data_IF_913877812132
#
_entry.id   IF_913877812132
#
_cell.length_a   1.000
_cell.length_b   1.000
_cell.length_c   1.000
_cell.angle_alpha   90.00
_cell.angle_beta   90.00
_cell.angle_gamma   90.00
#
_symmetry.space_group_name_H-M   'P 1'
#
loop_
_entity.id
_entity.type
_entity.pdbx_description
1 polymer ?
#
# COMPACT_ATOMS: atom_id res chain seq x y z
N UNK A 1 1.86 32.79 -0.20
CA UNK A 1 0.36 33.18 0.39
C UNK A 1 -0.36 32.24 -0.12
N UNK A 2 -1.01 31.11 -0.24
CA UNK A 2 -2.31 30.10 -0.92
C UNK A 2 -2.95 30.45 0.54
N UNK A 3 -3.52 31.53 1.00
CA UNK A 3 -4.93 31.71 1.74
C UNK A 3 -5.80 30.64 0.69
N UNK A 4 -6.63 29.65 1.90
CA UNK A 4 -7.85 29.43 1.91
C UNK A 4 -8.67 29.63 0.69
N UNK A 5 -8.30 29.21 -0.84
CA UNK A 5 -9.20 28.96 -1.77
C UNK A 5 -9.63 27.79 -2.24
N UNK A 6 -10.12 26.73 -1.49
CA UNK A 6 -12.02 26.16 -1.74
C UNK A 6 -12.67 27.10 -1.13
N UNK A 7 -12.97 27.94 -2.40
CA UNK A 7 -13.88 28.77 -3.01
C UNK A 7 -15.14 28.54 -2.89
N UNK A 8 -16.50 27.79 -1.87
CA UNK A 8 -17.51 27.30 -1.64
C UNK A 8 -18.42 27.58 -2.53
N UNK A 9 -18.39 27.11 -4.00
CA UNK A 9 -19.74 26.67 -4.66
C UNK A 9 -20.83 26.83 -3.53
N UNK A 10 -22.19 27.54 -3.88
CA UNK A 10 -22.61 28.11 -2.80
C UNK A 10 -23.98 27.02 -2.29
N UNK A 11 -23.47 25.92 -2.46
CA UNK A 11 -24.10 24.86 -1.94
C UNK A 11 -23.51 23.96 -0.11
N UNK A 12 -22.15 24.57 -0.36
CA UNK A 12 -21.75 24.35 1.43
C UNK A 12 -21.15 23.12 1.40
N UNK A 13 -20.56 22.65 0.69
CA UNK A 13 -19.53 21.28 0.69
C UNK A 13 -18.67 21.33 0.97
N UNK A 14 -17.97 21.71 1.55
CA UNK A 14 -16.66 22.11 2.48
C UNK A 14 -15.62 20.31 2.07
N UNK A 15 -14.36 20.89 1.69
CA UNK A 15 -13.30 20.08 0.90
C UNK A 15 -12.11 20.03 2.22
N UNK A 16 -11.32 18.80 2.48
CA UNK A 16 -9.88 18.53 2.89
C UNK A 16 -8.92 18.54 1.74
N UNK A 17 -8.31 19.10 1.44
CA UNK A 17 -7.35 18.87 0.33
C UNK A 17 -6.19 17.69 1.06
N UNK A 18 -6.01 16.71 0.49
CA UNK A 18 -4.54 15.61 0.37
C UNK A 18 -4.29 15.49 -0.39
N UNK A 19 -2.80 16.00 -0.71
CA UNK A 19 -1.93 15.45 -1.84
C UNK A 19 -1.43 14.20 -1.26
N UNK A 20 -1.51 13.06 -2.12
CA UNK A 20 -0.91 11.84 -1.88
C UNK A 20 0.27 11.55 -2.85
N UNK A 21 1.04 10.62 -2.16
CA UNK A 21 2.08 10.03 -2.98
C UNK A 21 2.10 8.41 -2.87
N UNK A 22 2.74 7.97 -3.79
CA UNK A 22 2.52 6.43 -3.82
C UNK A 22 4.13 5.71 -4.10
N UNK A 23 4.54 5.09 -2.95
CA UNK A 23 6.04 4.58 -3.00
C UNK A 23 6.43 2.81 -2.84
N UNK A 24 7.46 2.40 -3.16
CA UNK A 24 7.89 1.14 -2.71
C UNK A 24 7.29 0.31 -1.49
N UNK A 25 7.67 0.97 -0.67
CA UNK A 25 7.63 0.73 0.63
C UNK A 25 6.35 1.38 1.49
N UNK A 26 5.87 2.30 1.22
CA UNK A 26 4.49 2.86 1.59
C UNK A 26 3.68 2.97 0.02
N UNK A 27 2.87 2.09 0.57
CA UNK A 27 1.54 2.48 -1.00
C UNK A 27 1.07 3.77 -1.04
N UNK A 28 0.79 4.39 0.06
CA UNK A 28 0.58 5.47 0.21
C UNK A 28 1.19 6.82 1.07
N UNK A 29 1.54 7.39 0.96
CA UNK A 29 2.20 8.23 1.92
C UNK A 29 0.88 9.75 1.69
N UNK A 30 -0.46 10.13 2.92
CA UNK A 30 -1.06 11.27 2.56
C UNK A 30 -0.73 12.26 3.27
N UNK A 31 -0.64 13.88 2.69
CA UNK A 31 -0.44 14.86 3.43
C UNK A 31 -1.68 15.98 3.56
N UNK A 32 -1.92 16.70 4.63
CA UNK A 32 -3.08 18.05 4.47
C UNK A 32 -2.53 19.27 4.45
N UNK A 33 -0.92 19.47 4.43
CA UNK A 33 -0.61 20.58 4.33
C UNK A 33 0.52 20.41 3.85
N UNK A 34 1.27 21.74 3.23
CA UNK A 34 2.41 22.32 2.95
C UNK A 34 3.35 23.02 3.69
N UNK A 35 4.60 22.60 3.11
CA UNK A 35 5.75 23.40 4.08
C UNK A 35 5.76 23.02 5.43
N UNK A 36 6.46 24.03 6.15
CA UNK A 36 6.89 23.87 7.81
C UNK A 36 5.86 23.94 8.90
N UNK A 37 4.58 24.00 8.24
CA UNK A 37 3.61 24.54 9.39
C UNK A 37 3.22 22.64 9.62
N UNK A 38 2.46 22.47 10.60
CA UNK A 38 2.28 21.16 11.63
C UNK A 38 0.79 21.08 10.71
N UNK A 39 1.10 19.64 9.73
CA UNK A 39 0.62 19.09 9.09
C UNK A 39 0.11 17.53 9.43
N UNK A 40 -1.11 17.15 9.39
CA UNK A 40 -1.31 15.41 9.42
C UNK A 40 -0.73 14.71 8.59
N UNK A 41 0.06 13.34 8.52
CA UNK A 41 0.43 12.78 7.61
C UNK A 41 -0.06 11.37 7.95
N UNK A 42 -0.52 10.59 6.57
CA UNK A 42 -0.91 9.54 6.94
C UNK A 42 -0.51 8.47 6.04
N UNK A 43 0.04 7.54 6.56
CA UNK A 43 1.05 6.21 6.09
C UNK A 43 0.33 5.02 5.55
N UNK A 44 0.07 4.46 4.99
CA UNK A 44 -0.04 3.03 4.60
C UNK A 44 1.21 1.91 3.72
N UNK A 45 1.50 0.82 4.97
CA UNK A 45 2.83 0.44 4.36
C UNK A 45 2.76 -0.59 3.86
N UNK A 46 3.40 -1.07 2.29
CA UNK A 46 3.26 -2.39 1.59
C UNK A 46 3.17 -3.53 2.89
N UNK A 47 3.72 -3.49 3.82
CA UNK A 47 4.35 -4.97 4.77
C UNK A 47 2.86 -4.37 5.65
N UNK A 48 2.11 -3.30 6.06
CA UNK A 48 0.43 -3.49 6.44
C UNK A 48 -0.56 -4.23 5.72
N UNK A 49 -0.66 -3.89 4.49
CA UNK A 49 -1.37 -4.66 3.40
C UNK A 49 -1.00 -5.82 3.12
N UNK A 50 0.21 -6.24 3.45
CA UNK A 50 -0.12 -8.07 3.18
C UNK A 50 -0.06 -8.82 4.58
N UNK A 51 -0.12 -7.70 5.91
CA UNK A 51 -0.09 -8.28 6.73
C UNK A 51 -1.71 -8.68 7.40
N UNK A 52 -2.83 -7.43 6.98
CA UNK A 52 -3.61 -7.03 6.76
C UNK A 52 -4.77 -7.96 5.49
N UNK A 53 -4.41 -8.20 4.53
CA UNK A 53 -4.55 -9.20 3.71
C UNK A 53 -4.28 -10.69 3.95
N UNK A 54 -3.49 -11.39 5.16
CA UNK A 54 -3.86 -12.11 5.48
C UNK A 54 -2.68 -12.95 4.80
N UNK A 55 -1.78 -12.57 4.00
CA UNK A 55 -0.90 -13.58 3.08
C UNK A 55 -0.09 -14.75 3.51
N UNK A 56 0.62 -13.94 4.53
CA UNK A 56 1.92 -14.60 5.22
C UNK A 56 0.77 -16.29 6.06
N UNK A 57 -0.28 -15.70 6.19
CA UNK A 57 -1.52 -17.60 6.57
C UNK A 57 -1.09 -18.02 5.72
N UNK A 58 -1.93 -17.78 4.61
CA UNK A 58 -2.23 -18.29 3.71
C UNK A 58 -0.81 -18.96 2.91
N UNK A 59 -0.18 -18.11 2.71
CA UNK A 59 1.29 -18.73 1.67
C UNK A 59 1.93 -20.30 3.02
N UNK A 60 1.49 -19.91 4.69
CA UNK A 60 2.18 -20.85 5.34
C UNK A 60 1.26 -22.27 5.14
N UNK A 61 -0.06 -21.65 5.08
CA UNK A 61 -0.96 -23.53 4.59
C UNK A 61 -0.59 -23.93 3.26
N UNK A 62 0.10 -22.91 2.34
CA UNK A 62 0.36 -23.70 1.01
C UNK A 62 1.51 -24.27 0.83
N UNK A 63 2.39 -24.13 2.06
CA UNK A 63 3.84 -24.69 2.32
C UNK A 63 3.10 -25.96 3.23
N UNK A 64 2.45 -26.05 4.14
CA UNK A 64 1.64 -26.84 5.01
C UNK A 64 0.88 -27.99 3.79
N UNK A 65 -0.10 -27.44 2.80
CA UNK A 65 -0.14 -28.60 1.81
C UNK A 65 0.99 -29.73 1.21
N UNK A 66 1.82 -28.75 0.34
CA UNK A 66 2.88 -29.19 -0.20
C UNK A 66 3.56 -30.06 0.55
N UNK A 67 3.35 -29.95 1.91
CA UNK A 67 4.99 -30.34 2.70
C UNK A 67 3.77 -32.26 3.09
N UNK A 68 2.45 -31.74 3.12
CA UNK A 68 1.61 -33.06 3.75
C UNK A 68 1.48 -34.22 2.61
N UNK A 69 1.75 -33.38 1.54
CA UNK A 69 1.47 -34.46 -0.02
C UNK A 69 2.34 -35.29 -0.55
N UNK A 70 2.90 -36.39 -0.08
CA UNK A 70 4.23 -37.11 -0.42
C UNK A 70 3.97 -37.23 -2.32
N UNK A 71 2.77 -37.37 -2.49
CA UNK A 71 2.45 -37.79 -4.01
C UNK A 71 2.73 -36.24 -4.98
N UNK A 72 2.43 -35.27 -4.67
CA UNK A 72 2.91 -34.02 -4.98
C UNK A 72 4.26 -33.32 -4.51
N UNK A 73 4.69 -34.02 -3.47
CA UNK A 73 6.33 -33.70 -3.70
C UNK A 73 7.06 -34.60 -4.73
N UNK A 74 7.04 -35.37 -4.60
CA UNK A 74 7.23 -36.58 -6.18
C UNK A 74 7.18 -35.98 -6.69
N UNK A 75 5.88 -35.58 -7.19
CA UNK A 75 5.89 -35.05 -8.96
C UNK A 75 6.29 -33.52 -8.79
N UNK A 76 6.60 -32.69 -8.07
CA UNK A 76 7.20 -31.59 -8.24
C UNK A 76 8.99 -31.84 -8.23
N UNK A 77 9.09 -32.65 -7.28
CA UNK A 77 10.70 -32.72 -7.55
C UNK A 77 11.23 -33.42 -9.39
N UNK A 78 9.75 -34.24 -9.58
CA UNK A 78 10.25 -34.82 -11.11
C UNK A 78 9.87 -33.48 -12.27
N UNK A 79 9.80 -32.76 -12.26
CA UNK A 79 9.65 -31.48 -12.84
C UNK A 79 10.93 -30.71 -12.99
N UNK A 80 11.21 -30.80 -14.52
CA UNK A 80 12.50 -30.20 -14.63
C UNK A 80 12.30 -28.51 -14.94
N UNK A 81 13.41 -28.06 -15.29
CA UNK A 81 13.64 -26.59 -15.25
C UNK A 81 13.12 -25.92 -16.53
N UNK A 82 12.28 -25.31 -16.93
CA UNK A 82 11.69 -24.75 -18.11
C UNK A 82 12.40 -23.49 -18.38
N UNK A 83 13.82 -23.23 -17.51
CA UNK A 83 14.25 -22.13 -18.31
C UNK A 83 15.92 -22.43 -18.45
N UNK A 84 15.38 -22.47 -20.06
CA UNK A 84 16.55 -23.08 -21.25
C UNK A 84 16.57 -22.66 -22.57
N UNK A 85 17.99 -22.55 -23.42
CA UNK A 85 17.67 -22.10 -24.35
C UNK A 85 17.38 -23.92 -25.74
N UNK A 86 17.42 -24.67 -24.76
CA UNK A 86 18.04 -25.80 -25.35
C UNK A 86 16.27 -26.34 -25.58
N UNK A 87 16.06 -26.53 -26.93
CA UNK A 87 14.78 -27.11 -27.73
C UNK A 87 14.37 -28.96 -26.39
N UNK A 88 15.01 -29.75 -26.90
CA UNK A 88 15.24 -31.10 -25.94
C UNK A 88 14.69 -30.83 -24.98
N UNK A 89 15.69 -29.89 -23.91
CA UNK A 89 15.31 -29.43 -22.50
C UNK A 89 13.90 -29.17 -22.58
N UNK A 90 13.18 -28.27 -23.31
CA UNK A 90 12.17 -27.73 -23.34
C UNK A 90 11.30 -28.86 -23.22
N UNK A 91 11.05 -30.02 -24.38
CA UNK A 91 10.34 -31.02 -24.87
C UNK A 91 10.50 -31.68 -23.48
N UNK A 92 11.51 -32.20 -22.67
CA UNK A 92 11.74 -32.56 -21.86
C UNK A 92 10.50 -32.05 -20.57
N UNK A 93 10.95 -30.79 -20.42
CA UNK A 93 10.07 -29.82 -19.27
C UNK A 93 8.62 -30.04 -19.70
N UNK A 94 8.30 -29.96 -20.94
CA UNK A 94 6.77 -29.67 -21.55
C UNK A 94 6.04 -31.48 -21.14
N UNK A 95 7.08 -32.70 -21.57
CA UNK A 95 6.85 -33.83 -21.47
C UNK A 95 6.74 -34.04 -19.56
N UNK A 96 7.64 -33.49 -18.39
CA UNK A 96 7.50 -34.02 -17.25
C UNK A 96 6.54 -33.37 -16.32
N UNK A 97 5.48 -32.01 -16.91
CA UNK A 97 4.77 -31.12 -16.50
C UNK A 97 3.36 -32.44 -16.83
N UNK A 98 3.33 -32.64 -18.28
CA UNK A 98 2.29 -33.51 -18.70
C UNK A 98 2.08 -34.90 -17.98
N UNK A 99 3.00 -35.74 -17.79
CA UNK A 99 2.96 -36.71 -17.20
C UNK A 99 2.56 -36.74 -15.72
N UNK A 100 3.21 -35.35 -15.11
CA UNK A 100 2.65 -35.16 -13.55
C UNK A 100 1.21 -34.51 -13.83
N UNK A 101 0.65 -33.82 -14.47
CA UNK A 101 -0.80 -33.37 -14.72
C UNK A 101 -1.56 -32.89 -14.15
N UNK A 102 -2.06 -34.52 -13.19
CA UNK A 102 -3.23 -34.73 -12.92
C UNK A 102 -3.11 -34.67 -11.59
N UNK A 103 -1.89 -35.03 -11.09
CA UNK A 103 -1.64 -34.52 -9.57
C UNK A 103 -1.48 -32.97 -9.34
N UNK A 104 -0.79 -32.38 -10.31
CA UNK A 104 -0.90 -31.12 -10.19
C UNK A 104 -2.31 -30.44 -10.00
N UNK A 105 -2.87 -30.85 -11.29
CA UNK A 105 -4.52 -30.33 -11.07
C UNK A 105 -5.02 -30.32 -9.66
N UNK A 106 -5.11 -31.97 -9.42
CA UNK A 106 -5.97 -32.80 -8.30
C UNK A 106 -5.40 -31.67 -6.91
N UNK A 107 -4.22 -31.76 -6.93
CA UNK A 107 -3.29 -30.88 -5.66
C UNK A 107 -4.10 -28.78 -5.35
N UNK A 108 -3.71 -28.29 -6.72
CA UNK A 108 -3.98 -27.20 -6.86
C UNK A 108 -5.56 -26.73 -6.93
N UNK A 109 -6.55 -27.76 -7.00
CA UNK A 109 -8.05 -27.56 -7.82
C UNK A 109 -8.19 -27.34 -6.34
N UNK A 110 -8.59 -28.56 -5.53
CA UNK A 110 -9.05 -28.41 -4.23
C UNK A 110 -8.80 -28.13 -3.14
N UNK A 111 -7.10 -27.59 -3.11
CA UNK A 111 -6.66 -26.95 -1.52
C UNK A 111 -6.93 -26.00 -1.62
N UNK A 112 -6.48 -25.02 -3.10
CA UNK A 112 -5.90 -23.64 -3.23
C UNK A 112 -7.74 -22.68 -3.46
N UNK A 113 -8.70 -23.71 -4.13
CA UNK A 113 -9.99 -22.42 -4.27
C UNK A 113 -10.23 -21.73 -2.64
N UNK A 114 -10.43 -22.36 -1.85
CA UNK A 114 -11.15 -22.18 -0.39
C UNK A 114 -9.87 -21.30 -0.08
N UNK A 115 -8.09 -21.10 -0.41
CA UNK A 115 -7.06 -20.18 0.15
C UNK A 115 -7.50 -19.42 -0.86
N UNK A 116 -7.17 -19.26 -2.18
CA UNK A 116 -8.40 -18.01 -3.60
C UNK A 116 -9.01 -17.44 -2.52
N UNK A 117 -10.31 -17.39 -2.17
CA UNK A 117 -11.10 -16.87 -1.89
C UNK A 117 -10.75 -16.05 -0.52
N UNK A 118 -10.18 -16.97 0.30
CA UNK A 118 -10.12 -16.06 1.90
C UNK A 118 -8.72 -14.83 1.08
N UNK A 119 -7.94 -14.97 0.51
CA UNK A 119 -6.91 -14.01 0.06
C UNK A 119 -7.92 -13.29 -1.04
N UNK A 120 -8.79 -13.31 -1.54
CA UNK A 120 -9.51 -12.35 -2.26
C UNK A 120 -10.50 -11.42 -1.09
N UNK A 121 -11.01 -12.03 -0.40
CA UNK A 121 -11.97 -11.31 0.84
C UNK A 121 -10.54 -10.37 2.34
N UNK A 122 -9.23 -11.37 2.20
CA UNK A 122 -8.29 -10.48 2.27
C UNK A 122 -7.78 -8.90 1.68
N UNK A 123 -7.45 -9.33 0.70
CA UNK A 123 -7.35 -7.69 -0.60
C UNK A 123 -8.26 -7.06 -0.09
N UNK A 124 -10.05 -7.44 -0.30
CA UNK A 124 -10.81 -6.55 -0.05
C UNK A 124 -10.72 -5.48 1.33
N UNK A 125 -10.80 -5.99 2.30
CA UNK A 125 -10.45 -6.07 3.80
C UNK A 125 -9.39 -5.13 3.65
N UNK A 126 -7.94 -5.73 2.86
CA UNK A 126 -6.95 -4.16 3.23
C UNK A 126 -7.14 -3.42 1.89
N UNK A 127 -7.85 -3.12 1.27
CA UNK A 127 -8.61 -2.27 0.34
C UNK A 127 -9.31 -1.45 1.46
N UNK A 128 -10.34 -1.92 1.83
CA UNK A 128 -11.22 -1.15 2.99
C UNK A 128 -10.43 -0.30 3.93
N UNK A 129 -9.36 -1.22 4.41
CA UNK A 129 -8.60 -0.59 5.73
C UNK A 129 -7.53 0.32 5.06
N UNK A 130 -7.01 0.27 3.64
CA UNK A 130 -6.53 1.71 3.69
C UNK A 130 -7.26 2.87 3.20
N UNK A 131 -8.82 2.89 2.62
CA UNK A 131 -9.48 4.13 2.35
C UNK A 131 -9.55 4.31 3.75
N UNK A 132 -9.68 3.76 4.97
CA UNK A 132 -10.74 3.71 6.41
C UNK A 132 -9.42 4.65 7.04
N UNK A 133 -7.87 4.40 6.46
CA UNK A 133 -6.93 5.27 6.85
C UNK A 133 -6.76 6.19 6.52
N UNK A 134 -6.99 6.48 4.98
CA UNK A 134 -6.99 7.55 4.47
C UNK A 134 -7.96 8.56 5.18
N UNK A 135 -9.47 7.92 5.01
CA UNK A 135 -10.49 9.00 4.86
C UNK A 135 -10.75 9.64 6.34
N UNK A 136 -10.56 8.46 7.61
CA UNK A 136 -10.33 8.26 9.32
C UNK A 136 -9.61 8.20 10.09
N UNK A 137 -8.12 7.89 9.03
CA UNK A 137 -6.85 7.95 9.96
C UNK A 137 -7.11 6.29 10.69
N UNK A 138 -8.16 5.15 10.50
CA UNK A 138 -8.13 4.10 10.96
C UNK A 138 -7.60 4.07 12.48
N UNK A 139 -7.78 2.66 13.08
CA UNK A 139 -7.59 2.54 13.87
C UNK A 139 -5.67 2.59 14.55
N UNK A 140 -5.45 3.18 13.50
CA UNK A 140 -3.41 3.82 13.39
C UNK A 140 -3.49 4.99 13.94
N UNK A 141 -4.20 5.99 13.38
CA UNK A 141 -4.02 7.27 13.52
C UNK A 141 -5.60 8.01 14.88
N UNK A 142 -6.29 7.16 15.11
CA UNK A 142 -7.18 7.49 15.93
C UNK A 142 -6.75 6.93 17.32
N UNK A 143 -6.85 8.64 18.37
CA UNK A 143 -6.09 8.08 19.54
C UNK A 143 -7.13 7.90 20.42
N UNK A 144 -7.25 6.48 21.19
CA UNK A 144 -8.17 6.42 21.87
C UNK A 144 -7.65 6.12 23.03
N UNK A 145 -8.51 7.10 23.76
CA UNK A 145 -8.28 7.44 25.00
C UNK A 145 -8.12 5.67 26.07
N UNK A 146 -7.13 5.37 25.63
CA UNK A 146 -7.00 4.16 26.28
C UNK A 146 -6.90 4.39 27.55
N UNK A 147 -8.07 3.97 28.90
CA UNK A 147 -7.87 3.53 30.29
C UNK A 147 -6.75 2.38 29.84
N UNK A 148 -5.68 2.77 31.00
CA UNK A 148 -4.58 2.32 30.89
C UNK A 148 -5.45 0.55 31.85
N UNK A 149 -6.25 -0.20 31.60
CA UNK A 149 -6.03 -1.06 32.52
C UNK A 149 -4.66 -1.97 32.32
N UNK A 150 -4.00 -1.84 32.80
CA UNK A 150 -2.62 -2.66 32.76
C UNK A 150 -2.33 -4.30 33.13
N UNK A 151 -2.25 -4.61 31.77
CA UNK A 151 -1.94 -6.12 31.82
C UNK A 151 -0.75 -6.05 30.39
N UNK A 152 0.55 -5.47 30.73
CA UNK A 152 1.47 -6.03 30.21
C UNK A 152 2.51 -6.27 31.17
N UNK A 153 2.78 -6.38 31.89
CA UNK A 153 3.82 -7.38 33.15
C UNK A 153 4.34 -8.95 32.15
N UNK A 154 4.99 -8.99 31.92
CA UNK A 154 5.45 -10.48 31.20
C UNK A 154 5.78 -10.86 29.65
N UNK A 155 6.96 -9.87 28.76
CA UNK A 155 7.26 -10.13 27.75
C UNK A 155 8.62 -9.59 27.65
N UNK A 156 9.50 -9.18 28.90
CA UNK A 156 10.50 -8.86 29.38
C UNK A 156 12.24 -9.52 29.36
N UNK A 157 12.36 -10.61 28.60
CA UNK A 157 13.36 -11.08 29.02
C UNK A 157 14.05 -11.72 27.69
N UNK A 158 14.74 -11.03 26.99
CA UNK A 158 15.93 -11.33 26.04
C UNK A 158 17.25 -10.01 26.16
N UNK A 159 17.67 -10.15 27.01
CA UNK A 159 19.43 -9.77 26.62
C UNK A 159 19.85 -8.40 25.98
N UNK A 160 19.86 -7.42 27.12
CA UNK A 160 21.56 -6.85 26.89
C UNK A 160 22.44 -6.52 25.76
N UNK A 161 22.56 -6.40 24.90
CA UNK A 161 23.80 -6.03 24.48
C UNK A 161 24.05 -4.35 23.73
N UNK A 162 25.14 -3.72 24.73
CA UNK A 162 25.85 -2.19 24.12
C UNK A 162 25.27 -0.89 24.12
N UNK A 163 25.34 -0.39 25.14
CA UNK A 163 25.37 1.11 25.01
C UNK A 163 26.37 1.56 23.87
N UNK A 164 25.81 2.18 22.71
CA UNK A 164 26.71 3.10 21.77
C UNK A 164 26.31 4.45 22.26
N UNK A 165 27.46 5.46 22.85
CA UNK A 165 26.74 6.76 23.20
C UNK A 165 25.91 7.14 22.00
N UNK A 166 25.26 7.91 22.24
CA UNK A 166 23.95 8.90 21.18
C UNK A 166 25.20 9.77 20.55
N UNK A 167 25.69 9.81 19.43
CA UNK A 167 26.32 10.47 18.68
C UNK A 167 25.28 11.75 18.23
N UNK A 168 25.24 13.14 19.14
CA UNK A 168 24.28 13.92 18.71
C UNK A 168 24.63 14.27 17.38
N UNK A 169 23.67 13.61 16.37
CA UNK A 169 23.39 14.32 14.79
C UNK A 169 22.95 15.31 15.20
N UNK A 170 23.06 16.63 14.70
CA UNK A 170 22.53 18.00 14.79
C UNK A 170 21.44 17.82 13.93
N UNK A 171 20.39 17.51 13.87
CA UNK A 171 19.31 16.43 13.07
C UNK A 171 18.63 18.08 12.74
N UNK A 172 18.42 18.66 11.46
CA UNK A 172 17.70 20.01 10.80
C UNK A 172 16.39 19.70 11.40
N UNK A 173 15.78 20.32 12.26
CA UNK A 173 14.61 20.46 12.43
C UNK A 173 13.33 19.79 12.14
N UNK A 174 12.98 18.59 12.53
CA UNK A 174 12.38 17.61 12.17
C UNK A 174 10.76 19.04 11.77
N UNK A 175 9.81 18.76 10.82
CA UNK A 175 8.72 19.66 10.59
C UNK A 175 7.99 18.69 11.54
N UNK A 176 6.91 19.45 12.26
CA UNK A 176 6.45 19.80 13.48
C UNK A 176 4.93 18.42 12.73
N UNK A 177 4.63 17.30 13.21
CA UNK A 177 3.81 16.66 12.29
C UNK A 177 2.56 17.10 13.92
N UNK A 178 1.03 17.49 13.26
CA UNK A 178 0.23 17.25 14.07
C UNK A 178 -0.52 15.90 14.52
N UNK A 179 -0.98 15.31 15.54
CA UNK A 179 -1.75 14.68 15.74
C UNK A 179 -3.24 14.48 14.73
N UNK A 180 -3.23 13.35 14.41
CA UNK A 180 -4.34 12.81 13.51
C UNK A 180 -5.70 13.65 14.22
N UNK A 181 -6.54 14.25 14.06
CA UNK A 181 -7.65 14.85 14.17
C UNK A 181 -8.62 14.53 12.92
N UNK A 182 -9.85 13.78 13.05
CA UNK A 182 -10.72 13.35 12.06
C UNK A 182 -11.55 14.74 11.49
N UNK A 183 -11.93 15.18 10.08
CA UNK A 183 -12.47 16.07 9.61
C UNK A 183 -13.94 15.11 8.98
N UNK A 184 -15.04 16.03 9.32
CA UNK A 184 -16.51 15.86 8.33
C UNK A 184 -16.13 16.20 7.22
N UNK A 185 -15.55 16.69 7.10
CA UNK A 185 -15.20 17.07 5.53
C UNK A 185 -14.67 16.13 4.26
N UNK A 186 -15.26 16.15 3.18
CA UNK A 186 -14.80 15.23 2.04
C UNK A 186 -13.53 15.33 1.36
N UNK A 187 -12.40 14.39 2.39
CA UNK A 187 -11.06 14.43 1.17
C UNK A 187 -11.17 14.53 0.00
N UNK A 188 -10.43 15.68 -0.62
CA UNK A 188 -9.89 16.13 -1.90
C UNK A 188 -8.63 15.55 -1.94
N UNK A 189 -8.79 14.42 -3.09
CA UNK A 189 -7.22 13.93 -3.02
C UNK A 189 -6.49 14.27 -4.33
N UNK A 190 -5.74 15.25 -4.01
CA UNK A 190 -4.01 15.75 -5.35
C UNK A 190 -3.43 14.07 -5.30
N UNK A 191 -3.92 13.73 -6.36
CA UNK A 191 -3.03 12.27 -6.73
C UNK A 191 -2.07 12.41 -7.86
N UNK A 192 -0.92 12.17 -8.09
CA UNK A 192 0.03 13.05 -8.82
C UNK A 192 -0.24 11.11 -9.79
N UNK A 193 -0.30 11.20 -10.74
CA UNK A 193 -0.55 10.07 -12.14
C UNK A 193 0.15 9.22 -11.94
N UNK A 194 0.64 8.71 -10.75
CA UNK A 194 1.60 7.48 -10.23
C UNK A 194 1.71 6.54 -11.52
N UNK A 195 2.31 6.95 -12.98
CA UNK A 195 3.25 6.62 -13.87
C UNK A 195 4.35 6.80 -13.99
N UNK A 196 5.08 6.57 -12.46
CA UNK A 196 6.57 6.59 -12.20
C UNK A 196 6.59 5.21 -12.24
N UNK A 197 7.80 4.35 -13.07
CA UNK A 197 7.89 3.30 -12.88
C UNK A 197 8.68 3.20 -11.27
N UNK A 198 8.03 2.64 -10.82
CA UNK A 198 9.05 2.31 -9.39
C UNK A 198 10.23 1.76 -9.84
N UNK A 199 10.42 0.60 -10.59
CA UNK A 199 11.85 -0.06 -10.98
C UNK A 199 12.49 0.60 -12.38
N UNK A 200 13.83 0.12 -12.08
CA UNK A 200 14.44 0.22 -13.41
C UNK A 200 13.84 -0.55 -15.17
N UNK A 201 12.95 -0.99 -14.82
CA UNK A 201 12.05 -1.86 -15.54
C UNK A 201 10.91 -1.10 -16.01
N UNK A 202 10.79 -0.12 -15.89
CA UNK A 202 9.16 0.44 -16.13
C UNK A 202 8.38 0.11 -15.20
N UNK A 203 8.64 -0.69 -14.28
CA UNK A 203 7.29 -1.22 -13.72
C UNK A 203 6.78 -0.37 -12.91
N UNK A 204 5.50 0.02 -12.85
CA UNK A 204 4.38 0.58 -12.06
C UNK A 204 4.15 -0.84 -10.79
N UNK A 205 4.23 -0.35 -9.31
CA UNK A 205 4.35 -1.48 -8.79
C UNK A 205 2.85 -1.50 -8.66
N UNK A 206 2.31 -3.14 -8.52
CA UNK A 206 1.30 -3.83 -8.85
C UNK A 206 -0.10 -2.93 -7.23
N UNK A 207 1.08 -2.40 -6.36
CA UNK A 207 0.20 -2.23 -4.91
C UNK A 207 0.01 -0.41 -5.60
N UNK A 208 1.06 0.59 -6.49
CA UNK A 208 0.23 1.62 -6.65
C UNK A 208 -1.04 1.68 -7.52
N UNK A 209 -1.06 0.41 -8.43
CA UNK A 209 -2.49 0.68 -9.50
C UNK A 209 -3.25 0.11 -8.37
N UNK A 210 -3.50 -0.75 -7.48
CA UNK A 210 -4.33 -0.62 -6.46
C UNK A 210 -4.70 0.27 -5.26
N UNK A 211 -3.82 0.92 -5.10
CA UNK A 211 -4.43 2.29 -4.23
C UNK A 211 -4.78 3.22 -5.34
N UNK A 212 -4.56 3.35 -6.60
CA UNK A 212 -5.81 4.18 -7.39
C UNK A 212 -7.02 3.07 -8.03
N UNK A 213 -6.88 2.12 -8.09
CA UNK A 213 -8.49 1.34 -8.44
C UNK A 213 -9.24 1.28 -6.84
N UNK A 214 -8.59 1.21 -5.63
CA UNK A 214 -9.14 1.65 -4.27
C UNK A 214 -9.83 2.59 -4.17
N UNK A 215 -8.94 3.95 -4.56
CA UNK A 215 -9.21 5.18 -4.43
C UNK A 215 -10.73 5.72 -4.79
N UNK A 216 -10.50 4.75 -6.14
CA UNK A 216 -11.55 5.27 -7.33
C UNK A 216 -13.16 4.47 -6.72
N UNK A 217 -12.57 3.52 -6.35
CA UNK A 217 -14.43 2.69 -5.65
C UNK A 217 -14.77 3.68 -4.34
N UNK A 218 -13.54 4.27 -3.81
CA UNK A 218 -13.84 5.18 -2.59
C UNK A 218 -14.84 6.44 -2.68
N UNK A 219 -14.42 7.19 -4.00
CA UNK A 219 -14.82 8.20 -5.20
C UNK A 219 -16.05 7.38 -5.50
N UNK A 220 -16.65 6.42 -6.24
CA UNK A 220 -17.96 6.28 -6.09
C UNK A 220 -18.64 6.07 -5.21
N UNK A 221 -17.98 5.87 -4.04
CA UNK A 221 -18.85 5.66 -2.81
C UNK A 221 -19.34 7.01 -1.93
N UNK A 222 -18.73 8.13 -2.64
CA UNK A 222 -18.60 9.55 -2.25
C UNK A 222 -17.55 9.90 -0.99
N UNK A 223 -17.37 9.01 -0.69
CA UNK A 223 -16.31 8.92 0.59
C UNK A 223 -15.12 9.93 0.45
N UNK A 224 -14.75 10.68 -0.66
CA UNK A 224 -13.70 11.25 -1.48
C UNK A 224 -13.90 11.64 -2.65
N UNK A 225 -12.77 12.58 -2.91
CA UNK A 225 -12.86 13.10 -4.46
C UNK A 225 -11.72 13.32 -5.05
N UNK A 226 -10.83 12.33 -5.93
CA UNK A 226 -9.57 12.34 -6.59
C UNK A 226 -10.01 13.43 -7.67
N UNK A 227 -8.65 13.82 -7.43
CA UNK A 227 -7.75 15.16 -8.54
C UNK A 227 -6.69 14.96 -9.25
N UNK A 228 -6.47 14.37 -10.35
CA UNK A 228 -5.66 13.60 -10.78
C UNK A 228 -4.56 15.22 -10.83
N UNK A 229 -3.44 15.30 -10.67
CA UNK A 229 -2.16 15.96 -11.14
C UNK A 229 -1.59 16.10 -11.79
N UNK A 230 -1.46 16.53 -12.78
CA UNK A 230 -0.50 15.94 -13.61
C UNK A 230 1.07 16.67 -13.81
N UNK A 231 1.96 15.26 -13.09
CA UNK A 231 3.32 15.56 -13.09
C UNK A 231 3.99 16.40 -13.65
N UNK A 232 4.24 16.25 -14.83
CA UNK A 232 4.83 17.60 -15.64
C UNK A 232 4.58 19.13 -14.99
N UNK A 233 3.68 19.38 -14.22
CA UNK A 233 3.69 20.58 -13.49
C UNK A 233 4.62 20.75 -12.64
N UNK A 234 4.37 19.65 -11.45
CA UNK A 234 4.93 19.60 -10.30
C UNK A 234 6.40 19.23 -10.41
N UNK A 235 7.08 18.79 -11.72
CA UNK A 235 8.52 18.76 -11.04
C UNK A 235 9.28 19.90 -11.78
N UNK A 236 8.51 20.50 -12.63
CA UNK A 236 9.06 21.95 -13.07
C UNK A 236 9.23 23.15 -12.38
N UNK A 237 7.69 22.97 -11.23
CA UNK A 237 8.20 24.39 -10.34
C UNK A 237 9.01 24.51 -9.03
N UNK A 238 10.11 25.39 -9.27
CA UNK A 238 11.35 25.57 -8.65
C UNK A 238 10.37 27.13 -8.21
N UNK A 239 10.34 27.63 -7.23
CA UNK A 239 9.23 28.23 -6.59
C UNK A 239 8.99 29.71 -6.95
N UNK A 240 9.46 29.69 -8.16
CA UNK A 240 9.30 31.23 -8.83
C UNK A 240 8.17 31.88 -9.97
N UNK A 241 7.60 30.92 -10.44
CA UNK A 241 6.62 31.19 -11.98
C UNK A 241 5.05 30.92 -11.24
N UNK A 242 4.39 31.02 -10.44
CA UNK A 242 2.98 30.58 -10.29
C UNK A 242 1.93 31.64 -10.47
N UNK A 243 2.61 32.70 -11.00
CA UNK A 243 1.58 33.92 -10.87
C UNK A 243 0.98 33.89 -13.00
N UNK A 244 1.42 33.42 -13.07
CA UNK A 244 1.22 33.70 -14.95
C UNK A 244 0.49 32.66 -15.61
N UNK A 245 0.34 31.00 -15.17
CA UNK A 245 -0.52 30.08 -15.76
C UNK A 245 -1.69 29.74 -15.49
N UNK A 246 -2.28 30.54 -14.59
CA UNK A 246 -3.84 30.24 -14.24
C UNK A 246 -4.89 31.45 -15.13
N UNK A 247 -4.38 32.30 -15.76
CA UNK A 247 -4.87 33.25 -16.38
C UNK A 247 -5.25 32.96 -17.88
N UNK A 248 -4.60 31.61 -18.03
CA UNK A 248 -4.94 31.39 -19.64
C UNK A 248 -5.56 30.29 -20.46
N UNK A 249 -6.73 29.43 -18.80
CA UNK A 249 -7.32 28.52 -19.29
C UNK A 249 -8.70 28.81 -18.63
N UNK A 250 -8.99 30.23 -18.60
CA UNK A 250 -10.65 30.26 -17.52
C UNK A 250 -10.83 31.15 -19.29
#
# INVERSE_FOLDING_TARGET
MFTNMIRTDGYGIDFILAGVDSGQINIFTASDGHDTDPHQLRKYSTAEYYTRAEFKKTNLHILNYKNADLQFQEAEQRITTHKTANLERFMEYVHSVLNNLDILLQFYYHRFTALRFLNYIGKQRAGAEMVNIFVNGGKKYLRREFKQTGRDEKRGNSKRRKKRRPVKKKGKGKAKLKSFESDNRIPLVALGSAVFPTSMKAIISSLARRLVTTLKKAEDEGLLVIVPVTEHIASNVSEHNLNTYFLQNI
#
